data_IF_335049179499
#
_entry.id   IF_335049179499
#
_cell.length_a   1.000
_cell.length_b   1.000
_cell.length_c   1.000
_cell.angle_alpha   90.00
_cell.angle_beta   90.00
_cell.angle_gamma   90.00
#
_symmetry.space_group_name_H-M   'P 1'
#
loop_
_entity.id
_entity.type
_entity.pdbx_description
1 polymer ?
#
# COMPACT_ATOMS: atom_id res chain seq x y z
N UNK A 1 9.79 8.79 0.81
CA UNK A 1 8.15 7.75 0.95
C UNK A 1 8.97 6.39 0.52
N UNK A 2 7.94 5.40 0.81
CA UNK A 2 8.29 3.96 1.34
C UNK A 2 6.70 3.72 1.21
N UNK A 3 6.54 2.59 0.49
CA UNK A 3 5.57 2.03 0.44
C UNK A 3 5.41 0.54 1.16
N UNK A 4 4.61 0.11 2.20
CA UNK A 4 4.70 -1.02 3.15
C UNK A 4 3.23 -1.53 2.84
N UNK A 5 3.22 -2.79 2.93
CA UNK A 5 2.14 -4.00 3.37
C UNK A 5 2.09 -4.12 4.66
N UNK A 6 0.89 -4.46 5.08
CA UNK A 6 0.82 -4.68 6.43
C UNK A 6 -0.72 -6.13 6.55
N UNK A 7 -0.17 -7.34 7.40
CA UNK A 7 -1.04 -8.56 7.56
C UNK A 7 -1.38 -8.99 8.26
N UNK A 8 -2.56 -7.94 9.09
CA UNK A 8 -3.02 -7.93 10.23
C UNK A 8 -2.40 -7.81 11.39
N UNK A 9 -0.55 -8.26 11.62
CA UNK A 9 -0.15 -8.06 12.46
C UNK A 9 1.72 -7.67 12.16
N UNK A 10 2.01 -7.76 10.71
CA UNK A 10 3.02 -7.59 10.45
C UNK A 10 3.35 -6.64 9.64
N UNK A 11 4.05 -5.53 9.42
CA UNK A 11 4.12 -4.37 8.44
C UNK A 11 6.02 -4.72 7.87
N UNK A 12 5.23 -4.77 6.85
CA UNK A 12 6.42 -5.19 6.07
C UNK A 12 6.77 -3.81 4.30
N UNK A 13 8.41 -3.60 4.69
CA UNK A 13 8.11 -2.66 3.33
C UNK A 13 8.95 -3.04 1.72
N UNK A 14 7.93 -2.92 1.13
CA UNK A 14 7.47 -3.38 -0.54
C UNK A 14 8.77 -2.72 -0.78
N UNK A 15 9.02 -1.16 -1.12
CA UNK A 15 9.79 -0.38 -1.60
C UNK A 15 10.25 0.87 -0.95
N UNK A 16 11.73 1.43 -0.96
CA UNK A 16 11.91 2.47 -0.46
C UNK A 16 12.11 3.73 -1.68
N UNK A 17 12.87 4.85 -1.19
CA UNK A 17 12.76 6.06 -2.16
C UNK A 17 11.66 6.41 -3.17
N UNK A 18 10.67 6.21 -2.74
CA UNK A 18 9.76 6.35 -4.00
C UNK A 18 9.06 7.31 -4.30
N UNK A 19 9.20 7.34 -5.76
CA UNK A 19 9.43 9.59 -5.59
C UNK A 19 7.64 10.13 -6.04
N UNK A 20 7.12 9.30 -6.30
CA UNK A 20 5.65 9.88 -6.09
C UNK A 20 4.43 9.07 -6.08
N UNK A 21 3.25 9.25 -5.81
CA UNK A 21 2.10 8.41 -5.50
C UNK A 21 2.12 7.64 -6.33
N UNK A 22 2.36 7.90 -7.68
CA UNK A 22 1.45 7.00 -8.83
C UNK A 22 2.24 5.49 -8.78
N UNK A 23 3.76 6.11 -8.57
CA UNK A 23 4.96 4.98 -8.39
C UNK A 23 4.56 4.49 -7.31
N UNK A 24 3.59 4.33 -5.87
CA UNK A 24 3.81 3.99 -4.81
C UNK A 24 2.18 3.07 -5.47
N UNK A 25 1.52 3.52 -6.35
CA UNK A 25 0.25 2.57 -7.10
C UNK A 25 0.63 1.07 -7.45
N UNK A 26 1.96 1.90 -8.90
CA UNK A 26 2.39 0.59 -9.31
C UNK A 26 2.92 -0.45 -8.28
N UNK A 27 3.39 -0.06 -7.30
CA UNK A 27 4.56 -0.92 -6.45
C UNK A 27 3.54 -1.88 -5.84
N UNK A 28 2.09 -1.25 -5.54
CA UNK A 28 0.86 -1.89 -4.84
C UNK A 28 0.15 -3.18 -5.86
N UNK A 29 0.32 -2.48 -7.12
CA UNK A 29 -0.36 -3.31 -8.37
C UNK A 29 0.62 -4.75 -8.78
N UNK A 30 2.00 -4.17 -8.91
CA UNK A 30 2.82 -5.51 -9.06
C UNK A 30 2.53 -6.26 -8.10
N UNK A 31 2.71 -6.12 -6.73
CA UNK A 31 2.54 -6.95 -5.94
C UNK A 31 1.25 -7.80 -5.80
N UNK A 32 0.34 -6.97 -5.95
CA UNK A 32 -1.13 -8.35 -6.16
C UNK A 32 -1.05 -8.52 -7.52
N UNK A 33 -0.59 -8.66 -8.54
CA UNK A 33 -0.38 -9.36 -9.88
C UNK A 33 0.78 -10.19 -9.49
N UNK A 34 1.59 -10.06 -8.79
CA UNK A 34 2.58 -10.99 -8.71
C UNK A 34 2.14 -11.99 -7.43
N UNK A 35 1.53 -11.83 -6.69
CA UNK A 35 0.85 -12.90 -5.85
C UNK A 35 -0.61 -13.69 -6.44
N UNK A 36 -0.97 -12.70 -7.81
CA UNK A 36 -2.09 -13.43 -8.15
C UNK A 36 -3.15 -12.87 -7.17
N UNK A 37 -3.24 -11.91 -6.83
CA UNK A 37 -4.59 -11.10 -5.91
C UNK A 37 -5.44 -10.74 -6.81
N UNK A 38 -6.78 -10.66 -6.60
CA UNK A 38 -7.62 -9.66 -7.88
C UNK A 38 -8.12 -8.32 -7.07
N UNK A 39 -8.24 -7.48 -7.34
CA UNK A 39 -8.23 -6.21 -6.48
C UNK A 39 -9.60 -5.22 -7.46
N UNK A 40 -10.91 -5.25 -7.29
CA UNK A 40 -11.82 -4.54 -8.42
C UNK A 40 -11.92 -3.30 -7.92
N UNK A 41 -11.61 -2.98 -6.78
CA UNK A 41 -11.14 -1.53 -6.53
C UNK A 41 -10.14 -0.69 -5.74
N UNK A 42 -9.28 0.09 -6.18
CA UNK A 42 -7.94 0.71 -5.10
C UNK A 42 -9.02 2.10 -4.95
N UNK A 43 -9.03 1.98 -3.62
CA UNK A 43 -9.17 3.29 -2.63
C UNK A 43 -8.25 3.91 -1.84
N UNK A 44 -8.02 5.45 -1.47
CA UNK A 44 -7.25 5.27 -0.94
C UNK A 44 -7.29 6.68 -0.13
N UNK A 45 -7.20 7.35 1.25
CA UNK A 45 -7.08 7.95 1.81
C UNK A 45 -5.97 8.32 2.96
N UNK A 46 -5.94 9.78 3.64
CA UNK A 46 -4.84 10.07 4.42
C UNK A 46 -5.02 9.10 5.86
N UNK A 47 -3.99 8.67 6.45
CA UNK A 47 -4.44 8.29 7.35
C UNK A 47 -3.56 9.07 8.49
N UNK A 48 -4.40 10.11 9.38
CA UNK A 48 -3.82 10.93 10.57
C UNK A 48 -2.18 10.63 11.34
N UNK A 49 -2.72 9.06 11.92
CA UNK A 49 -2.32 8.87 13.25
C UNK A 49 -1.31 7.86 12.61
N UNK A 50 -1.00 7.03 11.38
CA UNK A 50 0.23 6.65 10.67
C UNK A 50 1.25 7.74 10.05
N UNK A 51 0.39 8.99 9.42
CA UNK A 51 1.00 10.08 8.70
C UNK A 51 1.29 9.74 7.13
N UNK A 52 0.25 8.51 6.78
CA UNK A 52 0.42 8.06 5.59
C UNK A 52 -0.51 8.09 4.48
N UNK A 53 -0.52 7.83 3.27
CA UNK A 53 -1.55 7.22 2.52
C UNK A 53 -1.81 5.91 2.78
N UNK A 54 -3.37 5.79 3.21
CA UNK A 54 -3.39 4.24 3.53
C UNK A 54 -4.24 3.60 1.98
N UNK A 55 -3.77 2.48 1.04
CA UNK A 55 -4.86 1.76 -0.34
C UNK A 55 -5.41 0.76 0.68
N UNK A 56 -7.02 0.87 0.34
CA UNK A 56 -7.37 -0.42 0.48
C UNK A 56 -8.12 -0.59 -0.72
N UNK A 57 -7.53 -2.35 -0.98
CA UNK A 57 -7.76 -3.13 -2.26
C UNK A 57 -8.99 -3.86 -2.00
N UNK A 58 -9.43 -4.14 -1.05
CA UNK A 58 -10.80 -4.88 -0.75
C UNK A 58 -10.51 -6.02 -0.35
N UNK A 59 -9.57 -5.86 0.94
CA UNK A 59 -9.02 -6.85 2.00
C UNK A 59 -9.50 -6.63 3.17
N UNK A 60 -10.37 -7.09 3.99
CA UNK A 60 -10.78 -7.06 5.22
C UNK A 60 -9.36 -6.83 6.47
N UNK A 61 -8.44 -7.31 6.28
CA UNK A 61 -7.28 -7.49 7.02
C UNK A 61 -5.96 -6.79 6.49
N UNK A 62 -5.91 -6.73 5.49
CA UNK A 62 -4.47 -6.85 4.65
C UNK A 62 -4.66 -5.03 3.63
N UNK A 63 -3.43 -4.34 4.26
CA UNK A 63 -3.37 -3.02 4.17
C UNK A 63 -2.29 -2.68 3.06
N UNK A 64 -1.95 -1.76 2.11
CA UNK A 64 -0.68 -0.65 1.68
C UNK A 64 -0.86 0.50 2.74
N UNK A 65 0.34 0.90 2.98
CA UNK A 65 0.23 2.24 3.23
C UNK A 65 1.64 3.01 2.27
N UNK A 66 1.65 4.38 2.30
CA UNK A 66 2.44 5.00 1.35
C UNK A 66 2.56 6.01 2.83
N UNK A 67 4.07 5.99 3.00
CA UNK A 67 4.67 6.59 3.93
C UNK A 67 4.93 7.77 3.50
N UNK A 68 5.16 9.43 4.14
CA UNK A 68 5.66 10.49 3.08
C UNK A 68 7.06 10.44 3.70
N UNK A 69 7.90 9.99 4.53
CA UNK A 69 9.21 10.07 4.95
C UNK A 69 9.76 11.18 5.59
#
# INVERSE_FOLDING_TARGET
>A
MKVTFMDGRNERVLAQNVASQEEGFKVISDFLRAHNYESYYIRYWRDEEKKAIQYDVGSWSQFFYLYDD
#
